data_IF_869696938661
#
_entry.id   IF_869696938661
#
_cell.length_a   1.000
_cell.length_b   1.000
_cell.length_c   1.000
_cell.angle_alpha   90.00
_cell.angle_beta   90.00
_cell.angle_gamma   90.00
#
_symmetry.space_group_name_H-M   'P 1'
#
loop_
_entity.id
_entity.type
_entity.pdbx_description
1 polymer ?
#
# COMPACT_ATOMS: atom_id res chain seq x y z
N UNK A 1 -30.24 22.90 -31.85
CA UNK A 1 -28.98 21.75 -32.18
C UNK A 1 -27.86 22.39 -31.93
N UNK A 2 -26.82 23.35 -31.35
CA UNK A 2 -26.00 24.09 -31.35
C UNK A 2 -24.24 23.02 -31.24
N UNK A 3 -24.03 23.51 -32.48
CA UNK A 3 -22.39 22.93 -33.61
C UNK A 3 -21.33 23.37 -32.49
N UNK A 4 -21.03 23.98 -31.02
CA UNK A 4 -20.29 25.12 -30.70
C UNK A 4 -18.88 23.62 -29.16
N UNK A 5 -19.75 22.42 -29.55
CA UNK A 5 -18.79 21.72 -28.99
C UNK A 5 -18.20 20.33 -29.38
N UNK A 6 -17.52 20.70 -30.41
CA UNK A 6 -16.44 20.22 -30.52
C UNK A 6 -15.23 20.65 -30.32
N UNK A 7 -14.98 21.07 -29.16
CA UNK A 7 -13.61 21.44 -28.42
C UNK A 7 -12.69 20.11 -28.78
N UNK A 8 -11.82 20.26 -29.46
CA UNK A 8 -11.03 19.25 -29.37
C UNK A 8 -9.71 19.22 -28.80
N UNK A 9 -10.16 18.81 -27.20
CA UNK A 9 -9.40 18.99 -26.29
C UNK A 9 -8.25 18.66 -26.25
N UNK A 10 -7.69 19.28 -25.84
CA UNK A 10 -6.16 18.83 -26.11
C UNK A 10 -5.29 17.61 -25.53
N UNK A 11 -5.20 16.63 -25.75
CA UNK A 11 -4.69 15.55 -24.63
C UNK A 11 -3.66 16.90 -23.62
N UNK A 12 -4.38 16.17 -22.71
CA UNK A 12 -3.74 16.16 -21.74
C UNK A 12 -1.91 15.78 -21.07
N UNK A 13 -1.17 16.79 -20.88
CA UNK A 13 0.64 16.48 -21.19
C UNK A 13 0.50 15.39 -20.50
N UNK A 14 1.34 14.49 -20.73
CA UNK A 14 1.97 12.88 -20.16
C UNK A 14 2.30 13.03 -18.74
N UNK A 15 3.09 14.65 -18.37
CA UNK A 15 3.89 14.59 -16.96
C UNK A 15 2.30 15.34 -16.13
N UNK A 16 1.68 15.54 -15.93
CA UNK A 16 0.31 15.20 -15.40
C UNK A 16 -0.30 14.25 -15.44
N UNK A 17 0.14 13.12 -16.17
CA UNK A 17 -0.35 11.69 -15.87
C UNK A 17 0.63 11.64 -14.74
N UNK A 18 1.67 11.47 -14.51
CA UNK A 18 3.39 10.52 -13.83
C UNK A 18 3.40 11.82 -12.79
N UNK A 19 2.40 12.91 -12.76
CA UNK A 19 2.50 13.62 -11.19
C UNK A 19 1.73 13.62 -10.51
N UNK A 20 0.15 12.52 -11.16
CA UNK A 20 -0.88 12.36 -10.38
C UNK A 20 -0.07 11.51 -8.97
N UNK A 21 -0.69 11.44 -7.77
CA UNK A 21 0.07 11.04 -6.50
C UNK A 21 -0.43 9.67 -6.54
N UNK A 22 -0.78 9.14 -6.91
CA UNK A 22 -0.91 7.65 -7.38
C UNK A 22 -0.22 7.01 -7.87
N UNK A 23 0.32 7.23 -9.63
CA UNK A 23 1.20 7.36 -10.60
C UNK A 23 2.51 7.70 -10.13
N UNK A 24 2.81 8.69 -9.37
CA UNK A 24 4.04 8.79 -8.48
C UNK A 24 4.49 7.76 -7.31
N UNK A 25 3.64 7.58 -6.55
CA UNK A 25 4.05 6.40 -5.53
C UNK A 25 4.20 5.23 -6.61
N UNK A 26 3.59 4.50 -7.61
CA UNK A 26 3.84 3.55 -8.03
C UNK A 26 5.04 3.81 -9.20
N UNK A 27 5.49 5.37 -9.66
CA UNK A 27 7.14 5.08 -10.04
C UNK A 27 8.23 5.22 -8.95
N UNK A 28 8.02 6.03 -7.56
CA UNK A 28 9.29 5.76 -6.57
C UNK A 28 9.07 3.96 -6.58
N UNK A 29 8.15 3.43 -6.14
CA UNK A 29 8.18 1.71 -5.89
C UNK A 29 8.98 0.95 -6.70
N UNK A 30 8.82 1.67 -8.24
CA UNK A 30 9.37 0.75 -9.53
C UNK A 30 10.93 0.92 -9.04
N UNK A 31 11.37 2.33 -9.01
CA UNK A 31 12.58 2.76 -8.47
C UNK A 31 13.65 2.35 -7.50
N UNK A 32 13.01 1.78 -6.59
CA UNK A 32 13.31 1.26 -5.46
C UNK A 32 13.60 0.03 -5.89
N UNK A 33 12.21 -0.96 -6.26
CA UNK A 33 12.60 -2.35 -7.16
C UNK A 33 13.89 -2.70 -8.22
N UNK A 34 14.01 -1.35 -9.12
CA UNK A 34 14.63 -1.32 -9.88
C UNK A 34 16.47 -1.29 -9.31
N UNK A 35 16.84 -0.45 -8.47
CA UNK A 35 18.06 0.24 -7.82
C UNK A 35 18.18 -1.22 -7.10
N UNK A 36 17.41 -2.03 -6.67
CA UNK A 36 17.41 -2.81 -5.48
C UNK A 36 17.93 -3.79 -6.70
N UNK A 37 17.54 -4.09 -7.76
CA UNK A 37 17.70 -5.06 -8.60
C UNK A 37 18.95 -4.62 -8.99
N UNK A 38 19.59 -3.86 -9.79
CA UNK A 38 20.86 -3.12 -10.40
C UNK A 38 21.80 -3.90 -9.60
N UNK A 39 21.65 -3.20 -8.28
CA UNK A 39 22.33 -3.48 -7.51
C UNK A 39 23.03 -4.40 -6.65
N UNK A 40 22.48 -5.80 -6.77
CA UNK A 40 22.09 -7.14 -6.58
C UNK A 40 23.24 -7.88 -7.50
N UNK A 41 23.29 -7.45 -8.91
CA UNK A 41 24.19 -7.87 -10.04
C UNK A 41 25.71 -8.04 -9.45
N UNK A 42 26.08 -6.99 -8.47
CA UNK A 42 27.37 -6.93 -8.13
C UNK A 42 27.10 -7.94 -6.61
N UNK A 43 26.42 -8.37 -6.24
CA UNK A 43 26.70 -9.70 -5.01
C UNK A 43 27.01 -11.05 -5.75
N UNK A 44 27.63 -11.55 -4.51
CA UNK A 44 28.26 -13.19 -4.90
C UNK A 44 26.67 -14.04 -4.76
N UNK A 45 26.19 -14.61 -5.35
CA UNK A 45 25.67 -16.20 -4.59
C UNK A 45 26.13 -16.65 -3.18
N UNK A 46 25.00 -16.44 -2.58
CA UNK A 46 22.74 -16.56 -2.62
C UNK A 46 23.13 -15.18 -2.19
N UNK A 47 23.85 -14.71 -2.09
CA UNK A 47 22.92 -12.71 -1.13
C UNK A 47 22.49 -12.09 -2.43
N UNK A 48 23.08 -12.30 -3.64
CA UNK A 48 21.98 -11.46 -5.05
C UNK A 48 20.43 -12.47 -5.23
N UNK A 49 20.28 -13.72 -4.36
CA UNK A 49 19.12 -14.70 -4.98
C UNK A 49 17.62 -13.98 -4.03
N UNK A 50 17.69 -12.97 -2.73
CA UNK A 50 16.39 -12.50 -2.08
C UNK A 50 15.76 -11.22 -3.30
N UNK A 51 17.27 -10.43 -3.13
CA UNK A 51 16.64 -8.83 -4.28
C UNK A 51 15.92 -9.57 -5.85
N UNK A 52 16.48 -10.54 -6.49
CA UNK A 52 16.09 -11.23 -7.88
C UNK A 52 14.36 -11.74 -7.43
N UNK A 53 14.40 -12.63 -6.52
CA UNK A 53 13.41 -13.16 -6.17
C UNK A 53 12.20 -12.18 -5.76
N UNK A 54 12.53 -11.61 -5.05
CA UNK A 54 11.14 -10.89 -4.23
C UNK A 54 11.33 -9.60 -5.47
N UNK A 55 12.64 -8.73 -5.95
CA UNK A 55 12.48 -7.38 -6.68
C UNK A 55 12.07 -7.52 -8.37
N UNK A 56 12.46 -8.49 -8.94
CA UNK A 56 11.74 -8.98 -10.29
C UNK A 56 10.70 -8.93 -10.49
N UNK A 57 9.43 -10.01 -9.65
CA UNK A 57 8.06 -9.80 -9.55
C UNK A 57 7.55 -8.09 -8.56
N UNK A 58 8.11 -7.81 -7.62
CA UNK A 58 7.97 -6.57 -7.45
C UNK A 58 8.32 -5.88 -8.79
N UNK A 59 9.03 -5.58 -9.54
CA UNK A 59 9.60 -4.37 -10.07
C UNK A 59 8.37 -4.47 -11.50
N UNK A 60 8.19 -5.83 -11.66
CA UNK A 60 7.40 -6.00 -12.88
C UNK A 60 5.81 -5.69 -12.32
N UNK A 61 4.95 -6.34 -11.51
CA UNK A 61 3.81 -5.71 -10.51
C UNK A 61 3.95 -4.32 -10.98
N UNK A 62 4.75 -3.39 -9.86
CA UNK A 62 4.69 -1.66 -10.00
C UNK A 62 4.91 -1.35 -11.62
N UNK A 63 5.83 -1.97 -12.45
CA UNK A 63 5.77 -1.79 -13.74
C UNK A 63 3.97 -1.78 -14.71
N UNK A 64 3.29 -2.70 -14.68
CA UNK A 64 2.10 -3.24 -14.85
C UNK A 64 1.10 -2.33 -14.33
N UNK A 65 1.23 -1.35 -12.82
CA UNK A 65 0.78 -0.28 -12.32
C UNK A 65 0.68 0.71 -13.19
N UNK A 66 1.95 1.47 -13.04
CA UNK A 66 1.90 2.53 -14.10
C UNK A 66 1.75 2.60 -14.70
N UNK A 67 1.24 1.52 -16.14
CA UNK A 67 0.79 1.40 -17.46
C UNK A 67 -0.48 1.49 -17.31
N UNK A 68 -1.08 1.14 -16.24
CA UNK A 68 -2.48 0.97 -15.87
C UNK A 68 -3.21 2.25 -15.70
N UNK A 69 -2.35 2.93 -14.68
CA UNK A 69 -2.89 4.45 -14.29
C UNK A 69 -2.42 5.14 -15.38
N UNK A 70 -1.48 5.37 -16.05
CA UNK A 70 -1.17 6.40 -17.32
C UNK A 70 -2.10 5.76 -18.00
N UNK A 71 -2.71 4.33 -18.55
CA UNK A 71 -3.90 4.42 -19.45
C UNK A 71 -5.10 5.23 -18.89
N UNK A 72 -5.37 4.59 -17.86
CA UNK A 72 -6.43 5.17 -16.69
C UNK A 72 -6.84 6.98 -16.83
N UNK A 73 -5.70 7.16 -16.97
CA UNK A 73 -5.37 8.93 -16.99
C UNK A 73 -5.71 9.24 -18.22
N UNK A 74 -5.00 8.63 -19.09
CA UNK A 74 -5.48 9.13 -20.30
C UNK A 74 -6.90 8.69 -21.06
N UNK A 75 -7.32 7.46 -20.69
CA UNK A 75 -8.58 7.57 -21.16
C UNK A 75 -9.67 8.62 -20.25
N UNK A 76 -9.14 8.96 -18.99
CA UNK A 76 -10.14 10.05 -18.15
C UNK A 76 -10.19 11.50 -18.79
N UNK A 77 -9.09 11.82 -20.08
CA UNK A 77 -8.95 12.86 -20.89
C UNK A 77 -8.00 13.78 -19.96
N UNK A 78 -7.58 13.60 -18.50
CA UNK A 78 -6.49 14.18 -17.62
C UNK A 78 -8.06 15.12 -16.99
N UNK A 79 -9.25 14.87 -16.47
CA UNK A 79 -10.44 14.87 -15.53
C UNK A 79 -10.32 13.70 -14.73
N UNK A 80 -9.35 13.27 -14.12
CA UNK A 80 -9.59 12.34 -12.76
C UNK A 80 -9.84 13.42 -11.62
N UNK A 81 -11.02 13.79 -11.88
CA UNK A 81 -11.47 14.23 -10.60
C UNK A 81 -12.39 13.13 -9.99
N UNK A 82 -11.74 12.83 -8.70
CA UNK A 82 -12.41 11.61 -7.79
C UNK A 82 -14.10 11.85 -8.03
N UNK A 83 -14.31 12.84 -7.71
CA UNK A 83 -15.74 13.52 -7.82
C UNK A 83 -16.78 13.08 -9.61
N UNK A 84 -15.30 12.94 -10.23
CA UNK A 84 -16.29 12.56 -11.57
C UNK A 84 -16.60 11.11 -12.20
N UNK A 85 -15.38 10.28 -11.11
CA UNK A 85 -15.53 9.25 -11.24
C UNK A 85 -16.99 8.37 -10.55
N UNK A 86 -17.49 9.12 -8.94
CA UNK A 86 -18.14 8.77 -8.52
C UNK A 86 -19.71 9.42 -9.30
N UNK A 87 -19.75 10.53 -9.78
CA UNK A 87 -20.76 11.18 -10.64
C UNK A 87 -21.23 10.30 -11.76
N UNK A 88 -20.05 9.50 -12.17
CA UNK A 88 -20.37 8.66 -13.58
C UNK A 88 -20.86 7.37 -12.76
N UNK A 89 -20.71 6.34 -11.87
CA UNK A 89 -21.20 5.72 -11.15
C UNK A 89 -22.16 6.08 -10.65
N UNK A 90 -22.62 7.10 -10.39
CA UNK A 90 -23.92 8.12 -10.08
C UNK A 90 -24.72 7.98 -11.16
N UNK A 91 -24.63 8.32 -12.52
CA UNK A 91 -24.81 8.48 -13.44
C UNK A 91 -25.71 7.20 -13.55
N UNK A 92 -24.62 6.78 -13.85
CA UNK A 92 -24.30 5.08 -14.18
C UNK A 92 -26.18 4.12 -13.51
N UNK A 93 -25.77 4.32 -12.32
CA UNK A 93 -26.86 3.83 -11.04
C UNK A 93 -28.27 4.90 -11.52
N UNK A 94 -28.04 6.09 -11.63
CA UNK A 94 -29.28 6.61 -11.82
C UNK A 94 -30.04 6.08 -12.92
N UNK A 95 -29.47 5.50 -13.98
CA UNK A 95 -29.99 5.57 -15.53
C UNK A 95 -30.61 4.12 -15.44
N UNK A 96 -29.86 3.29 -14.42
CA UNK A 96 -30.45 1.90 -13.99
C UNK A 96 -31.72 1.90 -13.05
N UNK A 97 -32.05 2.99 -12.14
CA UNK A 97 -33.05 3.37 -11.40
C UNK A 97 -33.99 4.05 -12.16
N UNK A 98 -34.07 4.34 -13.46
CA UNK A 98 -34.73 5.40 -14.37
C UNK A 98 -36.18 4.73 -14.40
N UNK A 99 -36.15 3.72 -13.84
CA UNK A 99 -37.27 2.70 -13.92
C UNK A 99 -38.20 2.39 -12.06
N UNK A 100 -37.62 2.54 -11.14
CA UNK A 100 -37.83 2.43 -9.91
C UNK A 100 -38.34 3.29 -9.32
N UNK A 101 -39.52 3.23 -8.47
CA UNK A 101 -40.45 4.41 -7.91
C UNK A 101 -39.56 5.44 -7.33
N UNK A 102 -39.69 6.75 -7.68
CA UNK A 102 -38.82 7.82 -8.12
C UNK A 102 -38.67 8.55 -5.94
N UNK A 103 -39.31 8.12 -5.29
CA UNK A 103 -38.91 8.54 -3.73
C UNK A 103 -37.96 7.72 -2.87
N UNK A 104 -38.51 5.97 -3.25
CA UNK A 104 -37.49 5.03 -2.22
C UNK A 104 -35.93 5.22 -2.92
N UNK A 105 -35.70 5.46 -4.19
CA UNK A 105 -34.71 5.36 -5.10
C UNK A 105 -33.90 6.48 -4.45
N UNK A 106 -34.35 7.94 -4.27
CA UNK A 106 -33.50 9.63 -3.92
C UNK A 106 -33.30 9.16 -2.65
N UNK A 107 -33.58 8.78 -1.68
CA UNK A 107 -33.77 8.55 0.47
C UNK A 107 -31.75 7.72 -0.24
N UNK A 108 -32.32 6.43 -0.70
CA UNK A 108 -31.03 5.62 -0.60
C UNK A 108 -29.91 6.05 -1.71
N UNK A 109 -30.29 6.56 -2.37
CA UNK A 109 -29.19 7.22 -3.26
C UNK A 109 -28.48 8.37 -2.50
N UNK A 110 -29.33 9.39 -1.97
CA UNK A 110 -28.36 10.32 -0.97
C UNK A 110 -27.38 9.59 0.05
N UNK A 111 -28.10 8.68 0.72
CA UNK A 111 -27.27 8.17 1.65
C UNK A 111 -26.18 7.17 1.43
N UNK A 112 -26.25 6.27 0.23
CA UNK A 112 -25.04 6.00 -0.08
C UNK A 112 -24.09 7.20 -1.27
N UNK A 113 -24.55 8.38 -1.38
CA UNK A 113 -23.40 9.44 -2.14
C UNK A 113 -22.81 9.52 -0.73
N UNK A 114 -23.57 10.00 0.27
CA UNK A 114 -23.09 10.64 1.69
C UNK A 114 -21.86 9.80 1.86
N UNK A 115 -22.06 8.06 2.27
CA UNK A 115 -21.03 7.03 2.44
C UNK A 115 -20.20 6.63 1.83
N UNK A 116 -20.42 7.20 0.46
CA UNK A 116 -19.03 7.10 -0.84
C UNK A 116 -17.96 8.18 -0.35
N UNK A 117 -18.81 8.98 -0.07
CA UNK A 117 -17.81 10.79 0.29
C UNK A 117 -17.16 10.48 1.64
N UNK A 118 -17.90 9.68 2.51
CA UNK A 118 -16.85 10.04 3.31
C UNK A 118 -16.03 8.75 3.57
N UNK A 119 -16.20 7.40 2.65
CA UNK A 119 -15.32 6.52 2.10
C UNK A 119 -14.22 7.22 1.39
N UNK A 120 -14.01 8.15 0.80
CA UNK A 120 -12.76 8.69 -0.54
C UNK A 120 -11.87 9.76 0.60
N UNK A 121 -12.82 10.56 1.76
CA UNK A 121 -11.95 11.23 3.16
C UNK A 121 -11.28 10.28 3.73
N UNK A 122 -11.55 9.39 4.38
CA UNK A 122 -10.77 8.22 5.12
C UNK A 122 -9.80 7.64 4.36
N UNK A 123 -9.97 7.04 3.19
CA UNK A 123 -8.88 6.36 2.43
C UNK A 123 -7.89 7.35 2.32
N UNK A 124 -7.09 8.49 2.14
CA UNK A 124 -5.81 9.37 2.59
C UNK A 124 -5.54 9.31 3.91
N UNK A 125 -6.44 8.79 5.05
CA UNK A 125 -5.97 9.37 6.17
C UNK A 125 -5.72 7.95 6.68
N UNK A 126 -6.45 6.83 6.06
CA UNK A 126 -5.81 5.60 6.42
C UNK A 126 -4.66 5.28 5.55
N UNK A 127 -4.46 5.55 4.87
CA UNK A 127 -2.80 5.32 3.75
C UNK A 127 -1.96 6.00 4.38
N UNK A 128 -2.30 7.32 5.10
CA UNK A 128 -1.17 8.04 6.32
C UNK A 128 -0.65 7.41 7.29
N UNK A 129 -2.02 6.94 8.22
CA UNK A 129 -1.98 5.65 8.87
C UNK A 129 -1.58 4.29 8.86
N UNK A 130 -1.39 4.36 7.63
CA UNK A 130 -0.71 2.71 7.05
C UNK A 130 0.78 3.08 7.01
N UNK A 131 1.33 4.19 6.68
CA UNK A 131 2.42 4.58 6.38
C UNK A 131 4.01 4.69 7.63
N UNK A 132 2.56 5.23 8.36
CA UNK A 132 3.08 5.81 10.34
C UNK A 132 3.40 4.58 10.90
N UNK A 133 2.67 3.38 10.39
CA UNK A 133 3.00 2.06 10.94
C UNK A 133 3.93 1.22 9.90
N UNK A 134 4.36 1.66 8.92
CA UNK A 134 5.25 1.16 8.04
C UNK A 134 6.97 1.75 8.13
N UNK A 135 7.10 2.97 8.48
CA UNK A 135 8.04 3.29 9.26
C UNK A 135 8.39 3.23 10.90
N UNK A 136 7.16 3.05 11.43
CA UNK A 136 7.36 2.25 12.77
C UNK A 136 8.06 1.02 13.14
N UNK A 137 7.37 -0.03 12.56
CA UNK A 137 8.11 -0.90 11.91
C UNK A 137 9.26 -1.34 12.04
N UNK A 138 9.59 -0.19 10.94
CA UNK A 138 11.25 -0.17 9.83
C UNK A 138 12.04 0.06 11.20
N UNK A 139 12.00 1.36 11.96
CA UNK A 139 12.09 1.76 13.22
C UNK A 139 12.80 0.29 14.09
N UNK A 140 11.70 0.12 14.36
CA UNK A 140 11.70 -1.23 15.51
C UNK A 140 12.62 -2.24 15.42
N UNK A 141 12.68 -3.02 13.92
CA UNK A 141 13.32 -3.80 13.30
C UNK A 141 14.52 -3.05 13.08
N UNK A 142 15.32 -2.05 12.99
CA UNK A 142 16.51 -1.88 13.14
C UNK A 142 17.23 -1.27 14.19
N UNK A 143 15.92 -0.82 15.48
CA UNK A 143 16.82 -0.42 16.73
C UNK A 143 16.99 -1.99 17.69
N UNK A 144 15.67 -2.81 17.46
CA UNK A 144 15.63 -3.87 18.38
C UNK A 144 15.46 -5.09 17.67
N UNK A 145 15.69 -5.09 16.20
CA UNK A 145 15.79 -6.14 15.23
C UNK A 145 15.03 -6.68 14.82
N UNK A 146 15.08 -7.95 14.50
CA UNK A 146 13.50 -8.82 13.79
C UNK A 146 12.94 -9.69 15.11
N UNK A 147 13.68 -9.89 15.75
CA UNK A 147 13.16 -11.14 16.74
C UNK A 147 12.41 -10.13 18.19
N UNK A 148 12.93 -8.43 18.38
CA UNK A 148 12.08 -8.03 19.66
C UNK A 148 10.98 -7.26 19.13
N UNK A 149 10.99 -6.38 17.61
CA UNK A 149 10.88 -5.61 16.94
C UNK A 149 9.72 -6.01 16.64
N UNK A 150 9.66 -6.89 15.42
CA UNK A 150 8.59 -7.69 14.94
C UNK A 150 7.49 -7.90 15.84
N UNK A 151 7.98 -8.85 17.40
CA UNK A 151 6.47 -9.03 18.08
C UNK A 151 6.02 -8.21 18.56
N UNK A 152 7.03 -7.14 19.15
CA UNK A 152 6.47 -5.84 19.78
C UNK A 152 5.43 -4.64 19.15
N UNK A 153 5.81 -4.75 17.68
CA UNK A 153 5.40 -4.02 16.84
C UNK A 153 3.94 -4.90 16.27
N UNK A 154 3.79 -5.71 15.98
CA UNK A 154 2.45 -6.91 15.72
C UNK A 154 1.81 -6.47 17.07
N UNK A 155 1.92 -6.94 18.30
CA UNK A 155 1.20 -6.71 19.35
C UNK A 155 0.71 -5.53 19.38
N UNK A 156 1.39 -4.29 19.15
CA UNK A 156 0.96 -2.80 18.90
C UNK A 156 0.03 -2.21 18.25
N UNK A 157 0.50 -2.69 16.84
CA UNK A 157 -0.41 -3.09 15.75
C UNK A 157 -1.57 -3.61 16.21
N UNK A 158 -1.98 -4.87 16.34
CA UNK A 158 -3.12 -5.67 16.97
C UNK A 158 -3.72 -4.70 17.95
N UNK A 159 -2.97 -4.56 18.53
CA UNK A 159 -3.78 -3.73 19.54
C UNK A 159 -4.46 -2.46 19.50
N UNK A 160 -3.56 -1.30 18.40
CA UNK A 160 -3.84 -0.05 18.42
C UNK A 160 -4.52 -0.11 17.52
N UNK A 161 -4.63 -0.90 16.52
CA UNK A 161 -5.24 -0.56 14.94
C UNK A 161 -6.37 -1.53 15.00
N UNK A 162 -6.04 -2.59 15.10
CA UNK A 162 -7.67 -3.72 15.04
C UNK A 162 -8.64 -3.44 16.04
N UNK A 163 -7.99 -2.53 17.37
CA UNK A 163 -8.53 -2.62 18.72
C UNK A 163 -9.38 -3.53 19.33
N UNK A 164 -8.26 -4.62 18.60
CA UNK A 164 -8.89 -5.94 20.09
C UNK A 164 -8.49 -6.15 20.95
N UNK A 165 -9.06 -7.38 21.64
CA UNK A 165 -8.45 -7.54 23.19
C UNK A 165 -7.28 -8.14 23.14
N UNK A 166 -7.01 -7.56 24.08
CA UNK A 166 -5.83 -7.59 24.71
C UNK A 166 -5.09 -9.56 25.06
N UNK A 167 -6.22 -10.32 25.05
CA UNK A 167 -6.17 -11.76 24.78
C UNK A 167 -5.61 -12.10 23.81
N UNK A 168 -6.60 -11.99 22.61
CA UNK A 168 -6.38 -12.05 20.84
C UNK A 168 -5.13 -11.45 20.86
N UNK A 169 -5.14 -10.06 20.89
CA UNK A 169 -3.84 -9.24 19.99
C UNK A 169 -2.44 -10.23 20.94
N UNK A 170 -2.44 -10.71 22.17
CA UNK A 170 -0.91 -11.52 22.32
C UNK A 170 -1.13 -12.74 21.81
N UNK A 171 -2.09 -13.75 21.76
CA UNK A 171 -2.43 -14.77 20.91
C UNK A 171 -1.84 -14.77 19.54
N UNK A 172 -2.53 -13.86 18.97
CA UNK A 172 -2.55 -13.72 17.43
C UNK A 172 -0.81 -13.80 16.95
N UNK A 173 -0.45 -12.64 18.05
CA UNK A 173 1.31 -11.94 17.96
C UNK A 173 2.08 -13.84 18.04
N UNK A 174 1.73 -14.31 18.99
CA UNK A 174 2.25 -15.49 19.10
C UNK A 174 2.27 -16.34 18.12
N UNK A 175 0.96 -16.57 17.68
CA UNK A 175 1.03 -17.54 16.68
C UNK A 175 1.69 -17.30 15.53
N UNK A 176 1.64 -15.88 14.57
CA UNK A 176 2.10 -15.13 13.67
C UNK A 176 3.91 -15.30 13.92
N UNK A 177 4.59 -15.09 15.04
CA UNK A 177 5.85 -14.70 15.56
C UNK A 177 6.61 -15.88 15.39
N UNK A 178 5.48 -17.36 16.02
CA UNK A 178 6.04 -18.36 15.84
C UNK A 178 6.02 -19.19 14.33
N UNK A 179 5.09 -18.69 13.94
CA UNK A 179 5.43 -18.94 12.33
C UNK A 179 6.05 -18.59 11.34
N UNK A 180 6.69 -17.27 11.85
CA UNK A 180 8.15 -16.74 11.29
C UNK A 180 9.17 -16.88 11.79
N UNK A 181 9.45 -17.77 13.52
CA UNK A 181 10.11 -17.82 13.58
C UNK A 181 10.75 -19.95 12.85
N UNK A 182 9.33 -20.19 12.54
CA UNK A 182 9.61 -21.82 11.67
C UNK A 182 9.98 -21.50 10.49
N UNK A 183 9.46 -20.58 9.70
CA UNK A 183 9.95 -20.45 8.42
C UNK A 183 11.07 -19.49 7.87
N UNK A 184 11.69 -18.68 8.81
CA UNK A 184 13.04 -18.04 8.63
C UNK A 184 14.19 -18.88 8.86
N UNK A 185 13.97 -19.44 10.20
CA UNK A 185 14.94 -19.74 11.35
C UNK A 185 15.47 -21.30 10.76
N UNK A 186 14.14 -22.35 10.69
CA UNK A 186 14.11 -23.98 11.14
C UNK A 186 14.25 -23.91 9.18
N UNK A 187 13.05 -23.71 8.66
CA UNK A 187 13.10 -24.15 7.14
C UNK A 187 14.12 -23.04 6.46
N UNK A 188 14.35 -21.90 6.47
CA UNK A 188 14.89 -21.35 5.46
C UNK A 188 16.89 -21.18 5.59
N UNK A 189 16.82 -21.41 7.08
CA UNK A 189 18.46 -21.39 7.65
C UNK A 189 18.90 -19.44 7.59
N UNK A 190 17.90 -18.59 7.64
CA UNK A 190 18.37 -17.26 6.66
C UNK A 190 18.87 -16.13 8.29
N UNK A 191 20.42 -15.81 8.53
CA UNK A 191 20.67 -14.85 9.24
C UNK A 191 19.70 -14.12 9.68
N UNK A 192 19.14 -13.97 10.98
CA UNK A 192 17.93 -12.71 10.92
C UNK A 192 18.80 -11.45 11.85
N UNK A 193 18.86 -9.89 11.34
CA UNK A 193 19.33 -9.21 11.73
C UNK A 193 19.03 -8.66 13.38
N UNK A 194 19.41 -8.61 14.00
CA UNK A 194 19.66 -8.45 15.30
C UNK A 194 19.56 -6.98 16.08
N UNK A 195 19.48 -6.04 15.42
CA UNK A 195 19.22 -4.58 15.87
C UNK A 195 20.84 -4.10 16.67
N UNK A 196 20.50 -2.90 16.23
CA UNK A 196 21.44 -1.92 16.93
C UNK A 196 21.94 -1.97 18.01
N UNK A 197 20.48 -2.16 18.91
CA UNK A 197 20.48 -1.87 20.29
C UNK A 197 20.77 -3.26 20.90
N UNK A 198 20.43 -4.18 20.66
CA UNK A 198 19.82 -5.30 21.07
C UNK A 198 21.78 -6.28 21.16
N UNK A 199 22.18 -5.59 19.99
CA UNK A 199 23.56 -5.98 19.10
C UNK A 199 24.47 -5.34 20.91
N UNK A 200 24.38 -4.02 20.42
CA UNK A 200 25.23 -3.45 21.63
C UNK A 200 24.76 -4.17 23.22
N UNK A 201 23.35 -4.48 23.19
CA UNK A 201 23.54 -4.35 24.88
C UNK A 201 24.06 -5.93 25.05
N UNK A 202 23.83 -7.15 23.82
CA UNK A 202 24.59 -8.55 24.10
C UNK A 202 26.00 -8.57 24.20
N UNK A 203 26.82 -7.70 23.08
CA UNK A 203 28.23 -7.09 23.13
C UNK A 203 28.75 -6.94 24.76
N UNK A 204 27.93 -5.99 25.23
CA UNK A 204 28.56 -5.44 26.41
C UNK A 204 28.45 -5.42 27.52
N UNK A 205 27.58 -6.38 27.69
CA UNK A 205 26.89 -7.22 29.42
C UNK A 205 27.03 -8.65 29.08
N UNK A 206 26.79 -9.73 28.22
CA UNK A 206 26.96 -11.17 27.96
C UNK A 206 28.48 -11.22 27.50
N UNK A 207 29.17 -11.10 27.44
CA UNK A 207 30.34 -11.74 27.08
C UNK A 207 31.27 -11.45 27.83
N UNK A 208 31.22 -10.92 28.68
CA UNK A 208 32.27 -11.18 29.84
C UNK A 208 31.95 -12.15 30.59
#
# INVERSE_FOLDING_TARGET
>A
MSASDRNGAARPPLWRALAHGRTLFSIIMFSIFLVMVLVAWDYAWPANFLPFVIGIPGMALAFLQIVIDIRGFLAAKGQIDPRTEFERYMAELTSHTEGLELDLGKEKLETLVEDHSMVAKTRNRQEMTLFGFFFFLLAMVLLFGFWIGTPIFLFLFVRYYAKESLKLSLIVTAIVWSTMYFLLVILLSQIIFEGYISGFIIDNYLTD
#
